data_IF_899242510292
#
_entry.id   IF_899242510292
#
_cell.length_a   1.000
_cell.length_b   1.000
_cell.length_c   1.000
_cell.angle_alpha   90.00
_cell.angle_beta   90.00
_cell.angle_gamma   90.00
#
_symmetry.space_group_name_H-M   'P 1'
#
loop_
_entity.id
_entity.type
_entity.pdbx_description
1 polymer ?
#
# COMPACT_ATOMS: atom_id res chain seq x y z
N UNK A 1 -13.41 3.11 -11.42
CA UNK A 1 -12.14 2.71 -12.81
C UNK A 1 -10.71 2.37 -11.84
N UNK A 2 -10.35 1.23 -12.60
CA UNK A 2 -9.03 1.32 -11.87
C UNK A 2 -7.87 2.07 -11.78
N UNK A 3 -7.02 2.17 -10.80
CA UNK A 3 -6.39 3.63 -10.46
C UNK A 3 -5.02 3.33 -12.08
N UNK A 4 -5.05 1.92 -12.35
CA UNK A 4 -4.13 2.52 -13.32
C UNK A 4 -4.32 2.70 -14.71
N UNK A 5 -5.74 2.77 -14.69
CA UNK A 5 -6.36 3.75 -15.84
C UNK A 5 -6.77 5.19 -15.40
N UNK A 6 -7.21 5.70 -14.44
CA UNK A 6 -7.67 6.70 -14.10
C UNK A 6 -6.66 7.46 -13.87
N UNK A 7 -5.26 7.08 -12.66
CA UNK A 7 -3.89 8.61 -12.45
C UNK A 7 -2.67 7.28 -12.91
N UNK A 8 -2.71 6.90 -13.78
CA UNK A 8 -1.56 5.97 -14.13
C UNK A 8 -0.05 6.45 -13.84
N UNK A 9 -0.10 7.77 -13.47
CA UNK A 9 1.22 8.45 -13.31
C UNK A 9 1.58 8.20 -11.79
N UNK A 10 0.36 8.33 -11.00
CA UNK A 10 0.45 7.85 -9.20
C UNK A 10 0.46 6.72 -9.15
N UNK A 11 -0.15 5.82 -10.04
CA UNK A 11 0.03 4.34 -9.83
C UNK A 11 1.23 3.63 -10.45
N UNK A 12 2.00 4.09 -11.51
CA UNK A 12 3.34 3.72 -11.62
C UNK A 12 4.79 3.80 -10.39
N UNK A 13 4.30 5.10 -9.89
CA UNK A 13 4.99 5.79 -9.07
C UNK A 13 4.71 4.91 -7.44
N UNK A 14 3.88 4.77 -7.65
CA UNK A 14 3.04 3.58 -6.13
C UNK A 14 3.85 2.40 -6.00
N UNK A 15 3.77 1.56 -7.70
CA UNK A 15 4.43 0.32 -8.01
C UNK A 15 5.72 0.62 -7.40
N UNK A 16 6.22 1.87 -8.20
CA UNK A 16 8.09 1.84 -7.88
C UNK A 16 8.25 1.93 -6.40
N UNK A 17 7.95 2.75 -5.58
CA UNK A 17 7.85 2.25 -4.60
C UNK A 17 7.24 1.75 -3.42
N UNK A 18 6.68 0.64 -3.79
CA UNK A 18 6.32 -0.27 -3.32
C UNK A 18 7.14 -1.44 -3.30
N UNK A 19 8.05 -1.33 -4.57
CA UNK A 19 9.03 -2.66 -5.55
C UNK A 19 10.43 -1.96 -4.38
N UNK A 20 10.66 -0.62 -4.21
CA UNK A 20 11.98 -0.10 -3.94
C UNK A 20 11.73 -0.79 -2.04
N UNK A 21 10.23 -0.91 -1.43
CA UNK A 21 10.44 -1.26 -0.05
C UNK A 21 10.33 -3.20 -0.08
N UNK A 22 10.23 -3.82 -1.24
CA UNK A 22 10.37 -5.02 -1.36
C UNK A 22 11.89 -5.53 -1.33
N UNK A 23 12.61 -4.71 -2.02
CA UNK A 23 14.22 -4.44 -1.82
C UNK A 23 14.72 -4.71 -0.52
N UNK A 24 13.98 -3.47 0.62
CA UNK A 24 14.95 -3.87 1.31
C UNK A 24 13.96 -4.35 2.71
N UNK A 25 13.11 -5.19 2.52
CA UNK A 25 12.89 -6.45 3.39
C UNK A 25 13.67 -7.53 2.79
N UNK A 26 14.31 -7.77 1.81
CA UNK A 26 15.04 -8.66 0.98
C UNK A 26 16.28 -8.56 2.02
N UNK A 27 16.58 -7.39 1.98
CA UNK A 27 18.19 -6.50 2.46
C UNK A 27 18.32 -6.79 3.93
N UNK A 28 16.90 -6.49 4.51
CA UNK A 28 16.85 -7.11 6.07
C UNK A 28 16.84 -8.28 6.48
N UNK A 29 16.12 -8.92 5.98
CA UNK A 29 16.07 -10.47 5.85
C UNK A 29 17.52 -11.43 5.83
N UNK A 30 18.63 -10.67 4.94
CA UNK A 30 19.84 -10.98 4.21
C UNK A 30 21.08 -10.62 5.47
N UNK A 31 20.47 -9.10 6.21
CA UNK A 31 22.16 -8.48 6.42
C UNK A 31 21.25 -8.03 8.27
N UNK A 32 19.89 -8.32 8.76
CA UNK A 32 19.86 -7.70 10.02
C UNK A 32 20.11 -6.47 10.26
N UNK A 33 19.79 -5.83 8.99
CA UNK A 33 19.70 -4.46 9.33
C UNK A 33 18.10 -4.13 9.15
N UNK A 34 17.72 -2.91 10.47
CA UNK A 34 16.41 -2.46 10.19
C UNK A 34 16.19 -1.31 9.22
N UNK A 35 15.03 -1.70 8.48
CA UNK A 35 14.95 -0.41 7.11
C UNK A 35 13.05 -0.19 8.50
N UNK A 36 12.80 1.27 7.88
CA UNK A 36 11.31 1.82 8.22
C UNK A 36 10.10 1.64 7.04
N UNK A 37 10.49 -0.15 6.20
CA UNK A 37 9.58 -0.92 5.70
C UNK A 37 7.95 -0.49 6.20
N UNK A 38 7.28 -0.75 7.54
CA UNK A 38 6.22 -0.29 7.92
C UNK A 38 6.16 1.45 7.46
N UNK A 39 6.14 2.17 7.70
CA UNK A 39 6.17 3.88 7.70
C UNK A 39 6.63 3.65 6.19
N UNK A 40 7.00 3.11 5.31
CA UNK A 40 6.50 3.14 3.94
C UNK A 40 5.45 2.99 3.50
N UNK A 41 5.33 1.57 3.39
CA UNK A 41 3.81 0.42 3.78
C UNK A 41 2.80 1.48 4.14
N UNK A 42 2.68 2.03 5.11
CA UNK A 42 1.88 3.56 5.91
C UNK A 42 1.13 4.82 4.70
N UNK A 43 2.24 4.99 4.01
CA UNK A 43 2.82 6.11 3.25
C UNK A 43 2.06 5.62 1.89
N UNK A 44 2.15 4.47 1.36
CA UNK A 44 1.63 4.14 0.18
C UNK A 44 0.04 3.84 0.58
N UNK A 45 -0.43 3.29 1.59
CA UNK A 45 -1.86 3.19 2.02
C UNK A 45 -2.65 4.28 1.34
N UNK A 46 -1.86 5.59 2.45
CA UNK A 46 -2.05 6.41 2.66
C UNK A 46 -2.69 7.28 1.21
N UNK A 47 -1.74 7.22 0.13
CA UNK A 47 -1.95 7.74 -1.21
C UNK A 47 -2.93 6.64 -1.49
N UNK A 48 -2.97 5.54 -1.46
CA UNK A 48 -3.97 4.40 -1.75
C UNK A 48 -5.33 5.21 -1.77
N UNK A 49 -5.52 5.20 -0.32
CA UNK A 49 -6.88 5.83 0.10
C UNK A 49 -7.00 6.91 -0.31
N UNK A 50 -6.52 7.92 -0.20
CA UNK A 50 -6.95 9.22 -1.03
C UNK A 50 -7.64 9.08 -2.21
N UNK A 51 -6.55 8.34 -3.16
CA UNK A 51 -6.88 7.53 -4.20
C UNK A 51 -8.33 7.24 -4.48
N UNK A 52 -9.02 6.17 -3.19
CA UNK A 52 -9.97 5.90 -2.90
C UNK A 52 -9.88 4.47 -3.95
N UNK A 53 -8.62 3.98 -3.68
CA UNK A 53 -8.07 2.54 -4.27
C UNK A 53 -9.19 1.64 -3.46
N UNK A 54 -9.78 0.37 -4.66
CA UNK A 54 -10.21 -0.59 -4.33
C UNK A 54 -8.85 -1.54 -4.03
N UNK A 55 -9.88 -2.75 -3.29
CA UNK A 55 -8.88 -3.98 -2.95
C UNK A 55 -7.66 -4.33 -4.45
N UNK A 56 -8.92 -4.05 -5.10
CA UNK A 56 -8.40 -5.01 -6.54
C UNK A 56 -7.29 -4.47 -6.80
N UNK A 57 -7.21 -2.48 -6.70
CA UNK A 57 -6.06 -1.98 -7.07
C UNK A 57 -4.79 -2.04 -6.26
N UNK A 58 -4.94 -2.48 -4.88
CA UNK A 58 -3.77 -3.03 -3.99
C UNK A 58 -3.17 -4.23 -4.78
N UNK A 59 -3.76 -5.40 -5.09
CA UNK A 59 -3.11 -6.54 -5.33
C UNK A 59 -3.09 -6.16 -7.06
N UNK A 60 -2.89 -5.50 -7.10
CA UNK A 60 -2.93 -5.29 -8.96
C UNK A 60 -1.24 -4.57 -8.54
N UNK A 61 -1.13 -3.60 -7.88
CA UNK A 61 -0.28 -2.77 -6.74
C UNK A 61 1.07 -3.93 -7.25
N UNK A 62 0.66 -4.82 -6.14
CA UNK A 62 1.73 -5.72 -5.53
C UNK A 62 1.73 -7.11 -6.99
N UNK A 63 1.10 -7.50 -7.95
CA UNK A 63 1.14 -8.18 -8.21
C UNK A 63 2.66 -7.56 -9.76
N UNK A 64 2.24 -6.15 -10.28
CA UNK A 64 3.00 -5.50 -11.20
C UNK A 64 4.54 -5.27 -10.20
N UNK A 65 4.79 -4.92 -9.11
CA UNK A 65 5.62 -4.56 -8.35
C UNK A 65 6.77 -6.26 -8.36
N UNK A 66 6.01 -7.08 -7.82
CA UNK A 66 6.55 -8.46 -8.18
C UNK A 66 7.24 -9.06 -9.38
N UNK A 67 5.85 -9.05 -10.33
CA UNK A 67 6.53 -8.97 -11.74
C UNK A 67 7.78 -8.04 -12.40
N UNK A 68 8.17 -6.87 -11.53
CA UNK A 68 9.30 -5.53 -12.23
C UNK A 68 10.52 -7.00 -11.14
N UNK A 69 10.55 -7.16 -10.15
CA UNK A 69 11.58 -7.76 -9.20
C UNK A 69 11.98 -8.88 -9.58
N UNK A 70 11.06 -10.08 -10.01
CA UNK A 70 11.45 -10.73 -10.33
C UNK A 70 11.53 -11.08 -11.28
N UNK A 71 11.85 -10.59 -12.89
CA UNK A 71 12.14 -10.81 -13.87
C UNK A 71 13.39 -11.01 -14.59
N UNK A 72 14.43 -10.41 -13.85
CA UNK A 72 15.43 -11.05 -14.50
C UNK A 72 16.78 -11.26 -13.29
N UNK A 73 15.81 -12.09 -12.18
CA UNK A 73 17.06 -12.45 -10.89
C UNK A 73 16.91 -13.92 -10.69
N UNK A 74 18.07 -14.89 -10.34
CA UNK A 74 17.71 -16.02 -10.31
C UNK A 74 17.01 -16.45 -9.58
N UNK A 75 16.25 -17.81 -10.02
CA UNK A 75 15.05 -18.15 -9.40
C UNK A 75 15.20 -18.16 -7.27
N UNK A 76 16.51 -18.54 -7.00
CA UNK A 76 16.07 -18.77 -5.25
C UNK A 76 15.39 -17.08 -4.70
N UNK A 77 16.67 -16.03 -5.64
CA UNK A 77 16.42 -14.73 -5.01
C UNK A 77 14.80 -14.18 -5.62
N UNK A 78 14.47 -14.88 -6.95
CA UNK A 78 12.92 -14.68 -7.29
C UNK A 78 11.53 -15.26 -5.86
N UNK A 79 12.26 -16.26 -5.37
CA UNK A 79 11.52 -16.88 -4.56
C UNK A 79 11.61 -16.30 -3.36
N UNK A 80 12.60 -15.75 -2.91
CA UNK A 80 12.24 -14.87 -1.86
C UNK A 80 11.65 -13.30 -2.21
N UNK A 81 12.16 -12.64 -2.82
CA UNK A 81 10.78 -11.96 -3.35
C UNK A 81 9.37 -12.40 -2.98
N UNK A 82 9.17 -13.59 -3.83
CA UNK A 82 7.54 -13.90 -3.35
C UNK A 82 7.74 -14.20 -2.07
N UNK A 83 8.07 -15.06 -1.04
CA UNK A 83 8.23 -15.01 0.15
C UNK A 83 7.83 -13.70 1.10
N UNK A 84 8.85 -12.57 0.95
CA UNK A 84 8.22 -11.28 1.17
C UNK A 84 7.30 -10.68 1.03
N UNK A 85 7.32 -10.72 -0.17
CA UNK A 85 6.24 -9.69 -0.95
C UNK A 85 4.73 -9.94 -0.28
N UNK A 86 4.42 -11.20 0.55
CA UNK A 86 3.15 -11.55 0.77
C UNK A 86 3.04 -10.79 2.25
N UNK A 87 3.87 -11.16 3.20
CA UNK A 87 3.52 -10.61 4.41
C UNK A 87 3.60 -8.57 4.18
N UNK A 88 4.45 -8.49 3.26
CA UNK A 88 4.12 -6.60 3.26
C UNK A 88 2.80 -6.53 2.56
N UNK A 89 2.35 -7.38 1.75
CA UNK A 89 0.97 -7.02 0.69
C UNK A 89 -0.36 -6.78 2.24
N UNK A 90 -0.17 -7.86 3.26
CA UNK A 90 -1.00 -8.14 4.55
C UNK A 90 -0.86 -7.15 5.06
N UNK A 91 0.43 -6.17 5.55
CA UNK A 91 0.50 -5.19 5.96
C UNK A 91 -0.04 -3.66 5.81
N UNK A 92 0.27 -3.43 4.14
CA UNK A 92 -0.26 -2.76 3.58
C UNK A 92 -1.76 -2.57 3.50
N UNK A 93 -2.57 -3.58 3.31
CA UNK A 93 -3.93 -3.82 3.86
C UNK A 93 -4.36 -3.41 4.56
N UNK A 94 -4.01 -3.64 5.93
CA UNK A 94 -3.89 -3.90 7.26
C UNK A 94 -3.67 -2.15 7.17
N UNK A 95 -3.11 -1.66 6.98
CA UNK A 95 -2.79 0.58 6.66
C UNK A 95 -4.16 0.67 5.67
N UNK A 96 -4.13 0.81 5.04
CA UNK A 96 -5.73 0.73 4.04
C UNK A 96 -6.79 0.55 4.40
N UNK A 97 -7.26 -0.82 5.05
CA UNK A 97 -8.18 -0.37 6.26
C UNK A 97 -8.45 0.03 7.00
N UNK A 98 -7.25 0.55 8.16
CA UNK A 98 -6.95 1.78 9.12
C UNK A 98 -7.08 3.00 8.89
N UNK A 99 -6.91 3.41 7.42
CA UNK A 99 -6.97 4.43 6.54
C UNK A 99 -8.74 4.65 6.44
N UNK A 100 -9.56 3.70 5.34
CA UNK A 100 -10.95 3.77 5.03
C UNK A 100 -11.69 3.45 6.74
N UNK A 101 -11.13 3.36 7.90
CA UNK A 101 -12.04 3.01 9.13
C UNK A 101 -11.87 4.75 9.65
N UNK A 102 -10.88 5.34 9.87
CA UNK A 102 -10.11 6.71 10.09
C UNK A 102 -10.98 7.43 9.62
N UNK A 103 -11.33 7.41 8.03
CA UNK A 103 -11.62 8.64 7.58
C UNK A 103 -13.51 8.15 7.76
N UNK A 104 -14.41 7.19 8.02
CA UNK A 104 -15.65 7.00 8.02
C UNK A 104 -15.65 7.18 9.81
N UNK A 105 -14.91 7.53 10.68
CA UNK A 105 -15.28 7.70 11.87
C UNK A 105 -15.31 9.10 11.47
N UNK A 106 -14.32 9.96 11.01
CA UNK A 106 -14.68 11.49 10.66
C UNK A 106 -15.38 11.96 9.88
N UNK A 107 -15.97 11.65 8.94
CA UNK A 107 -16.99 11.73 8.11
C UNK A 107 -18.56 11.96 9.70
N UNK A 108 -18.29 10.65 10.07
CA UNK A 108 -19.40 10.81 11.64
C UNK A 108 -19.73 11.86 12.28
N UNK A 109 -18.23 12.06 12.34
CA UNK A 109 -18.28 13.11 13.84
C UNK A 109 -18.62 14.42 13.27
N UNK A 110 -17.88 14.98 11.53
CA UNK A 110 -18.62 16.14 10.95
C UNK A 110 -20.12 16.22 11.40
N UNK A 111 -20.54 14.99 10.01
CA UNK A 111 -22.09 15.23 10.29
C UNK A 111 -22.99 15.32 11.72
N UNK A 112 -22.56 14.78 12.69
CA UNK A 112 -23.29 14.69 14.25
C UNK A 112 -22.43 16.74 14.73
N UNK A 113 -21.71 17.45 14.34
CA UNK A 113 -21.25 18.71 14.67
C UNK A 113 -22.42 19.03 13.79
N UNK A 114 -22.95 18.84 12.56
CA UNK A 114 -23.49 20.21 11.51
C UNK A 114 -25.19 19.76 11.79
N UNK A 115 -25.58 18.61 12.31
CA UNK A 115 -27.08 18.26 12.72
C UNK A 115 -27.41 18.99 14.00
N UNK A 116 -25.99 19.11 15.16
CA UNK A 116 -26.54 19.91 16.14
C UNK A 116 -26.76 21.25 16.15
N UNK A 117 -26.14 21.79 15.35
CA UNK A 117 -26.16 23.44 15.00
C UNK A 117 -27.67 23.78 14.46
N UNK A 118 -28.37 22.79 13.73
CA UNK A 118 -30.31 23.25 13.44
C UNK A 118 -30.94 23.20 14.13
N UNK A 119 -30.40 22.70 15.33
CA UNK A 119 -31.74 22.82 16.56
C UNK A 119 -31.55 24.45 17.32
N UNK A 120 -31.48 25.53 17.03
CA UNK A 120 -31.49 26.55 17.49
C UNK A 120 -32.14 27.72 16.74
#
# INVERSE_FOLDING_TARGET
>A
MPLRNSVPEDFRQLVQQYAHLLDLALEQRSYRVNHPISEGLRAIAEQLGFLKASPRDTIELHTQAIKQKIADVPSAKAQAYIEEARILVLELMGFLVSYYRKYHLALSYVKQRNNGSRVN
#
